data_IF_519037406697
#
_entry.id   IF_519037406697
#
_cell.length_a   1.000
_cell.length_b   1.000
_cell.length_c   1.000
_cell.angle_alpha   90.00
_cell.angle_beta   90.00
_cell.angle_gamma   90.00
#
_symmetry.space_group_name_H-M   'P 1'
#
loop_
_entity.id
_entity.type
_entity.pdbx_description
1 polymer ?
#
# COMPACT_ATOMS: atom_id res chain seq x y z
N UNK A 1 21.19 6.73 2.63
CA UNK A 1 22.35 6.66 2.34
C UNK A 1 21.70 6.52 0.73
N UNK A 2 22.62 6.27 -0.09
CA UNK A 2 22.90 6.43 -2.05
C UNK A 2 24.19 6.25 -2.49
N UNK A 3 23.49 5.53 -3.38
CA UNK A 3 24.62 4.36 -4.14
C UNK A 3 25.66 5.44 -4.79
N UNK A 4 27.65 5.07 -5.02
CA UNK A 4 28.12 5.16 -5.13
C UNK A 4 27.85 5.71 -7.23
N UNK A 5 27.24 4.50 -7.42
CA UNK A 5 26.23 3.80 -9.03
C UNK A 5 26.70 5.11 -9.52
N UNK A 6 25.44 6.02 -8.56
CA UNK A 6 25.34 7.84 -9.15
C UNK A 6 25.94 8.59 -9.98
N UNK A 7 27.07 8.35 -9.73
CA UNK A 7 28.30 9.13 -9.85
C UNK A 7 28.29 9.14 -11.36
N UNK A 8 28.11 7.39 -12.00
CA UNK A 8 28.47 7.06 -13.35
C UNK A 8 27.37 7.10 -14.43
N UNK A 9 26.41 7.42 -13.58
CA UNK A 9 24.39 8.00 -14.33
C UNK A 9 24.79 9.33 -14.58
N UNK A 10 24.72 9.45 -15.67
CA UNK A 10 25.06 11.18 -16.47
C UNK A 10 23.54 11.99 -15.79
N UNK A 11 22.66 10.89 -16.06
CA UNK A 11 21.20 11.49 -15.83
C UNK A 11 21.02 12.08 -14.20
N UNK A 12 22.01 11.25 -13.51
CA UNK A 12 21.10 11.16 -12.02
C UNK A 12 22.67 11.77 -11.22
N UNK A 13 23.86 11.89 -11.93
CA UNK A 13 24.82 12.69 -11.29
C UNK A 13 25.13 14.35 -10.65
N UNK A 14 23.77 14.67 -11.31
CA UNK A 14 23.84 15.93 -11.05
C UNK A 14 22.81 16.52 -9.68
N UNK A 15 22.13 15.07 -9.16
CA UNK A 15 21.44 15.14 -7.95
C UNK A 15 22.14 14.40 -6.92
N UNK A 16 23.56 14.24 -6.79
CA UNK A 16 24.63 14.25 -5.70
C UNK A 16 24.82 15.09 -4.93
N UNK A 17 25.03 16.35 -5.54
CA UNK A 17 25.36 17.66 -4.05
C UNK A 17 24.09 18.00 -3.32
N UNK A 18 22.59 17.60 -4.02
CA UNK A 18 21.76 17.67 -3.26
C UNK A 18 21.01 16.96 -1.82
N UNK A 19 21.44 15.24 -2.80
CA UNK A 19 21.33 14.23 -1.93
C UNK A 19 22.82 14.17 -0.55
N UNK A 20 23.70 15.14 -0.94
CA UNK A 20 24.60 15.01 0.13
C UNK A 20 24.61 16.22 1.07
N UNK A 21 23.23 17.13 0.71
CA UNK A 21 22.83 18.17 1.67
C UNK A 21 21.36 18.05 2.74
N UNK A 22 20.79 16.73 2.47
CA UNK A 22 19.83 16.29 3.20
C UNK A 22 20.22 15.79 4.22
N UNK A 23 19.17 15.70 5.27
CA UNK A 23 19.88 15.38 6.74
C UNK A 23 19.93 14.06 6.91
N UNK A 24 19.41 13.01 5.35
CA UNK A 24 18.83 11.65 6.13
C UNK A 24 18.83 11.36 4.85
N UNK A 25 19.93 11.71 3.91
CA UNK A 25 20.86 10.64 2.78
C UNK A 25 21.86 11.03 2.67
N UNK A 26 22.71 11.77 3.93
CA UNK A 26 24.19 12.23 3.96
C UNK A 26 25.27 10.79 3.25
N UNK A 27 25.15 10.10 3.53
CA UNK A 27 26.18 8.67 3.32
C UNK A 27 26.22 8.33 2.01
N UNK A 28 27.24 8.32 0.94
CA UNK A 28 27.21 7.25 -0.11
C UNK A 28 27.74 6.06 0.36
N UNK A 29 27.45 5.36 -0.47
CA UNK A 29 27.86 3.68 -0.04
C UNK A 29 27.68 3.14 -1.25
N UNK A 30 28.13 1.39 -1.44
CA UNK A 30 27.77 0.95 -2.43
C UNK A 30 26.45 0.17 -2.33
N UNK A 31 25.70 0.47 -2.94
CA UNK A 31 24.40 -0.30 -3.34
C UNK A 31 24.09 -1.03 -3.95
N UNK A 32 23.62 -1.98 -4.15
CA UNK A 32 23.48 -2.96 -5.03
C UNK A 32 22.03 -3.61 -6.03
N UNK A 33 21.15 -3.17 -4.64
CA UNK A 33 19.90 -3.68 -5.29
C UNK A 33 18.84 -2.51 -5.75
N UNK A 34 19.68 -1.23 -5.01
CA UNK A 34 18.44 0.23 -4.94
C UNK A 34 19.73 1.47 -4.68
N UNK A 35 18.80 1.95 -4.90
CA UNK A 35 19.65 3.87 -5.69
C UNK A 35 19.80 4.58 -4.12
N UNK A 36 18.67 4.69 -3.50
CA UNK A 36 18.81 5.28 -2.18
C UNK A 36 17.86 4.44 -1.15
N UNK A 37 18.39 4.78 -0.16
CA UNK A 37 17.70 4.26 1.23
C UNK A 37 17.05 5.59 2.39
N UNK A 38 16.29 5.52 3.00
CA UNK A 38 16.20 6.65 4.20
C UNK A 38 15.39 5.80 5.07
N UNK A 39 15.53 6.14 6.37
CA UNK A 39 14.46 5.73 7.39
C UNK A 39 13.44 6.21 7.66
N UNK A 40 12.50 5.89 7.80
CA UNK A 40 11.21 5.62 8.26
C UNK A 40 10.87 5.09 9.28
N UNK A 41 9.37 5.44 9.67
CA UNK A 41 9.00 4.98 10.92
C UNK A 41 7.74 3.74 10.47
N UNK A 42 7.99 2.90 10.65
CA UNK A 42 6.88 1.71 10.19
C UNK A 42 6.01 1.16 10.98
N UNK A 43 6.48 1.35 12.42
CA UNK A 43 5.64 1.10 13.28
C UNK A 43 5.64 2.34 14.67
N UNK A 44 5.31 1.93 15.81
CA UNK A 44 5.54 2.88 17.34
C UNK A 44 6.48 2.28 17.42
N UNK A 45 7.38 1.46 17.07
CA UNK A 45 8.51 1.04 17.26
C UNK A 45 9.65 0.52 17.05
N UNK A 46 9.48 0.39 15.85
CA UNK A 46 9.89 -0.67 14.84
C UNK A 46 10.72 0.66 13.65
N UNK A 47 12.30 0.99 13.90
CA UNK A 47 12.03 1.63 12.41
C UNK A 47 12.47 0.80 11.75
N UNK A 48 12.25 0.93 10.64
CA UNK A 48 12.48 0.43 8.97
C UNK A 48 12.94 1.12 7.94
N UNK A 49 13.60 0.70 6.83
CA UNK A 49 14.25 1.37 5.59
C UNK A 49 13.55 1.53 4.50
N UNK A 50 13.27 2.71 4.03
CA UNK A 50 12.25 2.56 2.90
C UNK A 50 13.63 3.08 1.57
N UNK A 51 13.41 2.37 0.71
CA UNK A 51 14.02 1.85 -0.58
C UNK A 51 13.93 2.40 -2.13
N UNK A 52 14.39 2.84 -2.69
CA UNK A 52 14.21 3.62 -4.12
C UNK A 52 15.01 3.14 -4.69
N UNK A 53 14.95 2.88 -6.19
CA UNK A 53 15.45 2.63 -7.48
C UNK A 53 15.24 3.70 -7.86
N UNK A 54 16.23 4.60 -8.53
CA UNK A 54 15.99 5.58 -9.24
C UNK A 54 16.54 4.87 -10.81
N UNK A 55 15.19 5.31 -11.67
CA UNK A 55 15.93 4.64 -13.04
C UNK A 55 15.13 5.62 -14.16
N UNK A 56 15.88 5.78 -15.49
CA UNK A 56 15.20 6.64 -17.05
C UNK A 56 14.53 5.44 -17.56
N UNK A 57 13.90 6.26 -18.14
CA UNK A 57 12.71 5.59 -18.98
C UNK A 57 13.78 4.76 -20.18
N UNK A 58 14.49 4.71 -20.44
CA UNK A 58 15.30 4.06 -21.45
C UNK A 58 16.05 2.71 -20.97
N UNK A 59 16.70 2.87 -19.22
CA UNK A 59 16.85 1.76 -18.72
C UNK A 59 15.68 0.73 -18.11
N UNK A 60 14.46 1.51 -18.10
CA UNK A 60 13.49 1.10 -17.51
C UNK A 60 12.87 -0.26 -18.49
N UNK A 61 12.29 0.32 -19.92
CA UNK A 61 12.32 -0.79 -20.74
C UNK A 61 13.73 -1.30 -21.23
N UNK A 62 14.60 -1.46 -20.69
CA UNK A 62 15.62 -3.03 -20.95
C UNK A 62 15.51 -3.83 -19.64
N UNK A 63 15.84 -5.34 -20.55
CA UNK A 63 16.22 -6.40 -19.35
C UNK A 63 16.22 -6.22 -18.19
N UNK A 64 17.63 -5.45 -18.17
CA UNK A 64 18.76 -5.45 -16.91
C UNK A 64 17.43 -4.62 -15.96
N UNK A 65 16.73 -3.29 -16.22
CA UNK A 65 16.42 -2.82 -15.58
C UNK A 65 15.10 -3.20 -14.49
N UNK A 66 14.31 -4.10 -15.75
CA UNK A 66 13.55 -4.72 -15.27
C UNK A 66 13.85 -5.66 -14.48
N UNK A 67 14.66 -6.65 -14.67
CA UNK A 67 15.00 -7.59 -13.75
C UNK A 67 15.94 -6.87 -12.25
N UNK A 68 16.68 -5.23 -12.67
CA UNK A 68 16.83 -5.03 -11.36
C UNK A 68 15.69 -4.69 -10.37
N UNK A 69 14.41 -4.45 -10.44
CA UNK A 69 13.30 -3.62 -9.86
C UNK A 69 12.86 -5.09 -9.74
N UNK A 70 12.39 -6.25 -10.20
CA UNK A 70 11.80 -7.68 -9.94
C UNK A 70 12.72 -8.02 -8.71
N UNK A 71 14.27 -7.50 -8.60
CA UNK A 71 14.93 -8.01 -7.39
C UNK A 71 14.52 -7.51 -6.55
N UNK A 72 14.45 -6.15 -6.72
CA UNK A 72 14.35 -5.56 -5.17
C UNK A 72 13.10 -5.87 -4.70
N UNK A 73 11.85 -6.33 -5.82
CA UNK A 73 10.48 -6.17 -5.14
C UNK A 73 10.87 -7.70 -4.28
N UNK A 74 11.20 -9.00 -4.73
CA UNK A 74 11.62 -9.72 -4.85
C UNK A 74 12.32 -10.34 -2.83
N UNK A 75 13.30 -9.39 -2.90
CA UNK A 75 13.96 -9.14 -1.69
C UNK A 75 13.04 -8.52 -0.42
N UNK A 76 12.17 -6.95 -0.93
CA UNK A 76 11.26 -6.53 0.12
C UNK A 76 9.71 -6.99 0.36
N UNK A 77 9.54 -7.78 -0.74
CA UNK A 77 8.11 -8.16 -0.49
C UNK A 77 7.57 -6.93 -1.29
N UNK A 78 7.47 -5.80 -1.74
CA UNK A 78 6.86 -5.01 -2.00
C UNK A 78 6.83 -3.66 -1.09
N UNK A 79 6.95 -4.31 0.50
CA UNK A 79 7.33 -3.05 1.22
C UNK A 79 7.81 -2.10 1.08
N UNK A 80 7.67 -0.72 1.66
CA UNK A 80 8.68 0.19 2.06
C UNK A 80 9.72 0.31 0.45
N UNK A 81 9.05 0.06 -0.44
CA UNK A 81 9.93 0.60 -2.04
C UNK A 81 8.83 1.14 -2.92
N UNK A 82 10.21 1.89 -3.79
CA UNK A 82 9.47 2.91 -4.77
C UNK A 82 10.72 2.73 -5.74
N UNK A 83 9.66 2.90 -6.84
CA UNK A 83 10.61 3.23 -8.33
C UNK A 83 10.40 5.29 -8.37
N UNK A 84 11.25 5.48 -8.40
CA UNK A 84 11.45 7.19 -9.11
C UNK A 84 11.92 7.13 -10.84
N UNK A 85 11.04 7.49 -11.58
CA UNK A 85 10.90 7.44 -13.05
C UNK A 85 11.65 8.06 -13.61
N UNK A 86 12.73 8.86 -13.86
CA UNK A 86 12.76 10.28 -15.00
C UNK A 86 12.58 10.15 -15.97
N UNK A 87 11.19 11.17 -16.73
CA UNK A 87 11.01 11.32 -17.67
C UNK A 87 11.25 12.69 -18.39
N UNK A 88 12.39 12.27 -19.10
CA UNK A 88 12.87 12.76 -20.06
C UNK A 88 12.85 13.09 -21.42
N UNK A 89 11.96 13.96 -22.50
CA UNK A 89 11.88 14.14 -23.35
C UNK A 89 10.44 14.23 -24.16
N UNK A 90 10.54 14.28 -25.75
CA UNK A 90 8.82 14.68 -26.25
C UNK A 90 7.93 13.50 -25.87
N UNK A 91 8.18 12.27 -25.96
CA UNK A 91 7.47 10.57 -26.23
C UNK A 91 7.80 10.13 -25.11
N UNK A 92 8.07 10.85 -23.32
CA UNK A 92 8.34 10.37 -22.42
C UNK A 92 7.12 9.78 -21.45
N UNK A 93 5.87 10.30 -21.72
CA UNK A 93 4.47 10.12 -21.39
C UNK A 93 4.13 9.38 -22.03
N UNK A 94 4.35 9.04 -23.20
CA UNK A 94 3.76 7.55 -24.43
C UNK A 94 4.55 6.49 -23.72
N UNK A 95 5.89 6.56 -23.45
CA UNK A 95 6.68 5.33 -22.83
C UNK A 95 6.43 5.02 -21.05
N UNK A 96 6.30 5.95 -20.71
CA UNK A 96 5.56 5.74 -18.90
C UNK A 96 3.71 5.00 -19.52
N UNK A 97 3.10 5.44 -20.09
CA UNK A 97 2.17 4.69 -20.25
C UNK A 97 1.92 3.12 -20.59
N UNK A 98 3.17 3.06 -21.36
CA UNK A 98 3.72 1.50 -21.77
C UNK A 98 4.34 0.92 -20.38
N UNK A 99 5.08 1.28 -19.53
CA UNK A 99 5.89 0.76 -18.93
C UNK A 99 5.05 0.45 -17.61
N UNK A 100 3.51 1.18 -17.59
CA UNK A 100 2.86 1.37 -17.01
C UNK A 100 1.78 0.43 -17.04
N UNK A 101 1.15 0.05 -18.14
CA UNK A 101 0.87 -1.23 -18.68
C UNK A 101 1.25 -2.34 -18.14
N UNK A 102 2.68 -2.63 -18.75
CA UNK A 102 3.73 -3.89 -18.35
C UNK A 102 3.81 -3.74 -17.24
N UNK A 103 3.43 -2.75 -16.47
CA UNK A 103 3.46 -3.09 -14.75
C UNK A 103 2.61 -3.86 -14.22
N UNK A 104 1.25 -3.54 -14.60
CA UNK A 104 -0.13 -3.80 -14.19
C UNK A 104 0.06 -5.45 -14.67
N UNK A 105 0.65 -5.64 -15.63
CA UNK A 105 0.52 -7.59 -15.91
C UNK A 105 1.54 -8.33 -15.06
N UNK A 106 2.28 -7.74 -14.46
CA UNK A 106 3.26 -8.20 -13.43
C UNK A 106 2.99 -8.48 -11.94
N UNK A 107 1.80 -8.12 -11.64
CA UNK A 107 1.22 -7.88 -10.23
C UNK A 107 1.97 -7.37 -8.98
N UNK A 108 3.44 -7.05 -9.47
CA UNK A 108 3.82 -6.05 -8.65
C UNK A 108 3.52 -4.76 -7.81
N UNK A 109 3.18 -4.91 -6.88
CA UNK A 109 2.59 -3.54 -5.45
C UNK A 109 3.37 -2.60 -5.35
N UNK A 110 4.33 -2.44 -6.30
CA UNK A 110 5.78 -1.49 -5.86
C UNK A 110 5.10 -0.24 -6.43
N UNK A 111 5.44 1.49 -5.95
CA UNK A 111 4.75 2.27 -6.93
C UNK A 111 5.87 2.49 -7.96
N UNK A 112 5.85 3.42 -8.76
CA UNK A 112 6.46 3.82 -9.72
C UNK A 112 6.13 5.57 -9.76
N UNK A 113 7.04 6.49 -9.67
CA UNK A 113 6.56 7.44 -9.36
C UNK A 113 7.58 8.73 -10.64
N UNK A 114 6.50 9.01 -11.18
CA UNK A 114 7.31 9.89 -12.59
C UNK A 114 7.65 11.35 -11.72
N UNK A 115 9.02 11.60 -12.68
CA UNK A 115 9.24 13.02 -12.29
C UNK A 115 9.78 13.74 -13.50
N UNK A 116 9.68 14.88 -14.08
CA UNK A 116 9.93 15.28 -15.30
C UNK A 116 11.40 16.18 -15.34
N UNK A 117 11.90 16.44 -13.79
CA UNK A 117 13.48 16.49 -13.50
C UNK A 117 14.01 16.19 -12.80
N UNK A 118 15.56 15.76 -12.67
CA UNK A 118 16.26 15.19 -12.01
C UNK A 118 15.95 16.42 -10.34
N UNK A 119 16.25 17.94 -10.40
CA UNK A 119 15.72 18.79 -9.57
C UNK A 119 14.53 18.53 -8.24
N UNK A 120 13.65 17.75 -9.28
CA UNK A 120 12.14 17.41 -8.40
C UNK A 120 12.41 16.00 -7.65
N UNK A 121 13.95 15.34 -7.60
CA UNK A 121 13.64 13.89 -6.93
C UNK A 121 13.95 14.51 -5.30
N UNK A 122 14.86 15.58 -4.72
CA UNK A 122 14.91 15.85 -3.46
C UNK A 122 13.45 16.06 -2.71
N UNK A 123 13.04 16.95 -3.58
CA UNK A 123 10.71 16.86 -3.32
C UNK A 123 10.58 16.02 -3.13
N UNK A 124 10.63 15.03 -3.93
CA UNK A 124 10.19 13.68 -4.29
C UNK A 124 10.38 12.56 -2.62
N UNK A 125 11.41 12.63 -2.67
CA UNK A 125 11.76 11.60 -1.33
C UNK A 125 11.61 12.59 -0.37
N UNK A 126 11.98 13.72 0.27
CA UNK A 126 11.03 14.65 0.95
C UNK A 126 9.32 14.22 1.49
N UNK A 127 8.89 14.31 0.46
CA UNK A 127 7.25 14.15 0.26
C UNK A 127 6.91 12.47 0.46
N UNK A 128 7.57 11.57 -0.03
CA UNK A 128 7.65 10.34 0.26
C UNK A 128 7.66 10.03 2.01
N UNK A 129 8.87 10.56 2.75
CA UNK A 129 9.08 10.00 3.45
C UNK A 129 7.93 10.95 4.74
N UNK A 130 7.55 12.21 4.31
CA UNK A 130 6.75 12.54 4.98
C UNK A 130 5.34 11.85 4.79
N UNK A 131 4.45 11.36 3.81
CA UNK A 131 3.60 10.48 3.46
C UNK A 131 3.66 9.40 4.62
N UNK A 132 4.45 8.56 4.34
CA UNK A 132 5.00 7.89 5.15
C UNK A 132 4.90 7.73 6.76
N UNK A 133 5.12 9.22 7.06
CA UNK A 133 5.51 9.62 8.42
C UNK A 133 3.86 9.98 9.08
N UNK A 134 3.04 10.35 7.88
CA UNK A 134 1.98 11.63 7.95
C UNK A 134 0.18 10.23 8.04
N UNK A 135 0.51 9.09 7.55
CA UNK A 135 -0.68 8.20 6.97
C UNK A 135 -0.53 7.55 8.31
N UNK A 136 -0.10 7.81 10.09
CA UNK A 136 -0.07 7.72 10.88
C UNK A 136 -1.40 7.94 11.64
N UNK A 137 -1.02 9.72 11.62
CA UNK A 137 -2.27 11.24 11.98
C UNK A 137 -2.80 10.63 11.70
N UNK A 138 -3.67 9.58 10.91
CA UNK A 138 -5.07 9.12 10.04
C UNK A 138 -5.80 8.18 10.73
N UNK A 139 -5.04 7.31 10.99
CA UNK A 139 -5.32 6.18 11.50
C UNK A 139 -6.14 5.46 12.18
N UNK A 140 -6.74 6.52 13.64
CA UNK A 140 -7.47 6.35 14.29
C UNK A 140 -8.86 6.48 13.46
N UNK A 141 -9.25 7.19 12.24
CA UNK A 141 -10.39 7.00 11.09
C UNK A 141 -10.51 6.06 10.56
N UNK A 142 -9.30 5.43 9.47
CA UNK A 142 -9.69 4.74 8.94
C UNK A 142 -9.57 3.05 9.37
N UNK A 143 -9.68 2.78 10.77
CA UNK A 143 -10.00 1.59 11.16
C UNK A 143 -11.44 1.33 11.03
N UNK A 144 -11.97 2.29 11.11
CA UNK A 144 -13.72 2.52 11.14
C UNK A 144 -13.67 2.25 9.50
N UNK A 145 -12.90 2.56 8.40
CA UNK A 145 -13.93 2.22 7.06
C UNK A 145 -12.97 0.82 6.55
N UNK A 146 -11.93 0.02 7.22
CA UNK A 146 -11.43 -1.37 7.03
C UNK A 146 -12.37 -2.39 7.42
N UNK A 147 -12.87 -1.81 8.82
CA UNK A 147 -13.79 -2.97 9.47
C UNK A 147 -15.01 -2.96 8.69
N UNK A 148 -15.36 -1.59 7.98
CA UNK A 148 -16.79 -1.54 7.38
C UNK A 148 -16.96 -2.60 6.32
N UNK A 149 -15.55 -2.70 5.69
CA UNK A 149 -15.23 -3.62 4.20
C UNK A 149 -15.40 -4.78 4.93
N UNK A 150 -14.51 -5.57 5.95
CA UNK A 150 -14.42 -6.62 6.44
C UNK A 150 -16.24 -7.07 6.81
N UNK A 151 -16.93 -6.26 6.91
CA UNK A 151 -18.29 -6.57 8.00
C UNK A 151 -18.80 -6.90 7.16
N UNK A 152 -19.13 -6.62 5.55
CA UNK A 152 -19.67 -6.68 4.36
C UNK A 152 -19.61 -8.26 4.13
N UNK A 153 -18.77 -8.88 4.39
CA UNK A 153 -18.33 -10.07 4.33
C UNK A 153 -18.41 -11.61 5.10
N UNK A 154 -18.94 -10.88 6.52
CA UNK A 154 -19.15 -11.68 7.55
C UNK A 154 -20.42 -12.21 7.25
N UNK A 155 -20.83 -12.89 6.43
CA UNK A 155 -21.99 -13.51 6.10
C UNK A 155 -21.86 -14.82 5.08
N UNK A 156 -22.37 -16.14 5.22
CA UNK A 156 -22.73 -16.67 4.02
C UNK A 156 -23.45 -16.33 3.07
N UNK A 157 -23.01 -16.72 1.56
CA UNK A 157 -23.86 -16.37 0.45
C UNK A 157 -23.08 -15.13 -0.27
N UNK A 158 -24.18 -13.99 -0.50
CA UNK A 158 -23.98 -12.46 -0.81
C UNK A 158 -23.24 -11.61 -0.20
N UNK A 159 -22.60 -10.73 -0.26
CA UNK A 159 -22.14 -10.09 0.35
C UNK A 159 -23.51 -9.08 0.92
N UNK A 160 -23.36 -8.30 2.05
CA UNK A 160 -24.26 -7.20 3.11
C UNK A 160 -24.18 -6.34 1.63
N UNK A 161 -25.45 -5.25 1.92
CA UNK A 161 -25.47 -4.24 1.53
C UNK A 161 -24.59 -2.95 1.88
N UNK A 162 -24.54 -1.84 1.71
CA UNK A 162 -23.57 -1.08 1.97
C UNK A 162 -24.40 -0.45 3.55
N UNK A 163 -25.89 -0.17 3.51
CA UNK A 163 -26.76 0.36 4.22
C UNK A 163 -27.09 -0.38 5.40
N UNK A 164 -26.73 -2.49 4.98
CA UNK A 164 -26.65 -3.07 6.47
C UNK A 164 -26.05 -3.23 6.98
N UNK A 165 -24.71 -2.77 6.56
CA UNK A 165 -23.42 -2.64 7.34
C UNK A 165 -23.12 -1.10 7.93
N UNK A 166 -23.95 -0.40 7.37
CA UNK A 166 -23.90 0.83 8.14
C UNK A 166 -24.87 1.06 9.53
N UNK A 167 -25.86 0.21 9.27
CA UNK A 167 -26.81 -0.09 10.53
C UNK A 167 -25.88 -0.80 10.73
N UNK A 168 -25.10 -1.95 11.32
CA UNK A 168 -24.73 -2.90 11.82
C UNK A 168 -23.69 -2.09 12.88
N UNK A 169 -23.15 -0.83 12.13
CA UNK A 169 -21.99 -0.23 12.78
C UNK A 169 -23.02 0.87 13.73
N UNK A 170 -23.96 1.01 13.36
CA UNK A 170 -24.86 1.97 14.41
C UNK A 170 -24.76 1.51 15.48
N UNK A 171 -25.53 -0.25 15.66
CA UNK A 171 -26.00 -0.75 16.57
C UNK A 171 -24.81 -1.48 17.51
N UNK A 172 -23.55 -1.78 16.86
CA UNK A 172 -22.25 -2.24 17.48
C UNK A 172 -21.22 -1.25 17.94
N UNK A 173 -20.16 -1.39 18.30
CA UNK A 173 -19.37 -0.77 18.90
C UNK A 173 -17.75 -1.07 18.43
N UNK A 174 -18.06 -2.20 17.39
CA UNK A 174 -16.58 -2.95 16.85
C UNK A 174 -17.22 -4.21 16.18
N UNK A 175 -16.32 -4.76 15.81
CA UNK A 175 -16.05 -6.25 15.29
C UNK A 175 -16.38 -7.10 16.60
N UNK A 176 -15.87 -6.71 17.74
CA UNK A 176 -16.33 -7.69 18.88
C UNK A 176 -17.21 -8.34 19.70
N UNK A 177 -17.88 -6.43 19.33
CA UNK A 177 -19.23 -6.32 20.05
C UNK A 177 -20.24 -7.48 19.03
N UNK A 178 -19.72 -7.16 17.70
CA UNK A 178 -21.12 -7.23 16.62
C UNK A 178 -20.80 -9.32 16.69
N UNK A 179 -19.19 -9.59 16.90
CA UNK A 179 -19.01 -11.33 17.11
C UNK A 179 -19.89 -11.72 18.52
N UNK A 180 -19.71 -10.98 19.52
CA UNK A 180 -20.59 -11.28 21.06
C UNK A 180 -22.51 -11.39 20.48
N UNK A 181 -22.70 -10.15 19.80
CA UNK A 181 -23.82 -9.95 19.72
C UNK A 181 -24.59 -11.32 18.98
N UNK A 182 -23.76 -11.46 17.94
CA UNK A 182 -24.25 -13.22 17.05
C UNK A 182 -23.98 -14.11 17.79
N UNK A 183 -23.41 -14.17 19.05
CA UNK A 183 -23.13 -15.38 19.58
C UNK A 183 -24.60 -15.06 20.88
N UNK A 184 -24.90 -13.92 21.26
CA UNK A 184 -26.14 -14.02 22.20
C UNK A 184 -27.44 -14.23 22.19
N UNK A 185 -28.41 -15.05 22.37
CA UNK A 185 -29.77 -14.83 21.88
C UNK A 185 -30.42 -13.52 21.87
N UNK A 186 -29.93 -12.63 22.85
CA UNK A 186 -30.92 -11.27 22.20
C UNK A 186 -29.78 -10.28 21.38
N UNK A 187 -28.69 -10.63 21.35
CA UNK A 187 -27.89 -9.78 20.34
C UNK A 187 -28.35 -10.54 18.32
N UNK A 188 -28.44 -11.79 18.70
CA UNK A 188 -29.27 -12.19 17.20
C UNK A 188 -30.80 -11.93 17.25
N UNK A 189 -31.52 -11.69 18.07
CA UNK A 189 -32.85 -11.42 17.86
C UNK A 189 -32.53 -9.33 17.69
N UNK A 190 -31.57 -8.77 17.94
CA UNK A 190 -31.66 -7.81 17.57
C UNK A 190 -31.06 -7.85 16.39
N UNK A 191 -30.09 -8.06 15.38
CA UNK A 191 -29.14 -8.62 14.73
C UNK A 191 -30.23 -8.58 13.33
N UNK A 192 -31.06 -9.92 13.25
CA UNK A 192 -32.71 -10.29 12.74
C UNK A 192 -33.46 -9.20 12.55
N UNK A 193 -33.93 -8.55 13.56
CA UNK A 193 -34.82 -7.30 13.50
C UNK A 193 -33.81 -5.78 12.68
N UNK A 194 -32.79 -5.92 12.46
CA UNK A 194 -32.20 -4.81 11.86
C UNK A 194 -31.73 -5.23 10.31
N UNK A 195 -31.29 -6.63 10.25
CA UNK A 195 -30.88 -6.88 8.68
C UNK A 195 -32.23 -7.83 7.75
N UNK A 196 -32.99 -7.59 8.48
CA UNK A 196 -34.31 -8.76 8.22
C UNK A 196 -33.53 -10.21 8.70
N UNK A 197 -34.65 -10.98 8.97
CA UNK A 197 -34.48 -12.56 9.05
C UNK A 197 -33.68 -13.33 8.13
N UNK A 198 -33.39 -13.41 6.49
CA UNK A 198 -33.03 -13.86 6.08
C UNK A 198 -31.29 -13.19 6.21
N UNK A 199 -31.14 -12.14 6.18
CA UNK A 199 -29.73 -11.61 5.85
C UNK A 199 -29.32 -12.04 7.52
N UNK A 200 -29.74 -11.44 8.72
CA UNK A 200 -29.51 -12.02 9.67
C UNK A 200 -29.26 -12.93 10.33
N UNK A 201 -30.23 -13.89 9.58
CA UNK A 201 -29.89 -15.27 10.09
C UNK A 201 -27.99 -15.94 9.30
N UNK A 202 -28.31 -15.22 8.38
CA UNK A 202 -26.86 -15.78 7.43
C UNK A 202 -25.59 -15.00 7.99
N UNK A 203 -25.54 -14.04 8.71
CA UNK A 203 -24.43 -13.47 9.34
C UNK A 203 -24.72 -14.06 10.61
N UNK A 204 -25.41 -14.15 11.70
CA UNK A 204 -25.51 -14.79 12.63
C UNK A 204 -24.75 -16.20 12.63
N UNK A 205 -25.09 -17.02 11.55
CA UNK A 205 -24.55 -18.24 11.35
C UNK A 205 -22.78 -18.50 11.37
N UNK A 206 -22.83 -17.06 10.67
CA UNK A 206 -21.04 -16.72 10.06
C UNK A 206 -20.04 -17.04 11.13
N UNK A 207 -20.81 -16.02 12.24
CA UNK A 207 -20.21 -16.04 13.65
C UNK A 207 -20.21 -17.10 14.59
N UNK A 208 -21.22 -17.86 14.18
CA UNK A 208 -21.49 -19.17 15.06
C UNK A 208 -21.17 -20.22 14.78
N UNK A 209 -20.74 -20.55 13.30
CA UNK A 209 -20.02 -21.63 12.83
C UNK A 209 -21.44 -22.39 12.48
N UNK A 210 -22.40 -22.53 12.85
CA UNK A 210 -23.46 -23.30 13.03
C UNK A 210 -24.06 -23.48 11.33
N UNK A 211 -23.24 -24.54 10.77
CA UNK A 211 -23.65 -25.14 9.49
C UNK A 211 -24.08 -26.05 9.17
N UNK A 212 -25.45 -26.17 10.57
CA UNK A 212 -26.07 -27.10 10.57
C UNK A 212 -27.64 -26.97 10.11
N UNK A 213 -28.03 -27.52 8.73
CA UNK A 213 -29.34 -27.21 8.36
C UNK A 213 -29.62 -25.88 7.35
N UNK A 214 -29.37 -26.07 6.33
CA UNK A 214 -30.15 -25.52 4.97
C UNK A 214 -29.92 -26.11 3.97
N UNK A 215 -29.61 -27.43 3.92
CA UNK A 215 -29.77 -28.20 2.34
C UNK A 215 -30.71 -29.25 3.02
N UNK A 216 -31.62 -29.23 2.16
CA UNK A 216 -32.83 -29.98 2.95
C UNK A 216 -34.06 -29.97 2.17
#
# INVERSE_FOLDING_TARGET
>A
MFSSSLRNRKEWAAVIPSLKASSYIQRETTLEAYDITFPITASNTTAADFKVILSSLSEMQSEEGKARVERLFLIEGGEHIAMVLLLDGEDSMLGFSNVQAEWLCWDYAMPIIPITTVETLPGCLKSLRQDYSKERSSLDDDTSITSRDLVRWCVYGKPLSRDQVNILTEITSGFGDLAGRSSLPNGQIAIREYLGNEDGERLVSFFTNDFSKTQG
#
